data_IF_116508940531
#
_entry.id   IF_116508940531
#
_cell.length_a   1.000
_cell.length_b   1.000
_cell.length_c   1.000
_cell.angle_alpha   90.00
_cell.angle_beta   90.00
_cell.angle_gamma   90.00
#
_symmetry.space_group_name_H-M   'P 1'
#
loop_
_entity.id
_entity.type
_entity.pdbx_description
1 polymer ?
#
# COMPACT_ATOMS: atom_id res chain seq x y z
N UNK A 1 43.08 22.44 69.84
CA UNK A 1 44.19 21.26 69.32
C UNK A 1 43.35 21.36 68.01
N UNK A 2 44.56 20.78 67.37
CA UNK A 2 44.50 20.20 65.87
C UNK A 2 43.73 20.96 64.72
N UNK A 3 44.71 22.01 64.10
CA UNK A 3 44.28 22.53 62.34
C UNK A 3 44.13 21.39 61.53
N UNK A 4 43.26 21.55 60.56
CA UNK A 4 43.47 20.96 58.95
C UNK A 4 43.15 21.64 58.14
N UNK A 5 43.63 21.86 57.09
CA UNK A 5 42.73 22.70 55.76
C UNK A 5 42.21 22.19 54.90
N UNK A 6 41.73 23.03 54.06
CA UNK A 6 41.47 22.63 52.52
C UNK A 6 41.05 21.47 51.92
N UNK A 7 39.68 21.64 51.32
CA UNK A 7 39.70 21.62 49.91
C UNK A 7 38.31 22.54 49.16
N UNK A 8 38.03 23.69 47.93
CA UNK A 8 37.78 24.14 47.72
C UNK A 8 36.92 23.81 46.66
N UNK A 9 35.58 24.19 46.95
CA UNK A 9 34.14 23.75 45.93
C UNK A 9 33.91 24.51 44.97
N UNK A 10 34.56 24.15 44.04
CA UNK A 10 34.37 24.75 42.39
C UNK A 10 33.05 24.16 41.69
N UNK A 11 31.90 24.54 42.29
CA UNK A 11 30.63 24.43 41.74
C UNK A 11 30.63 24.14 40.05
N UNK A 12 31.05 22.66 39.15
CA UNK A 12 31.12 23.19 37.93
C UNK A 12 29.44 22.61 37.75
N UNK A 13 29.22 23.92 37.17
CA UNK A 13 27.30 23.17 36.63
C UNK A 13 27.88 22.56 35.36
N UNK A 14 27.17 20.96 35.27
CA UNK A 14 27.18 19.93 34.35
C UNK A 14 25.74 20.48 33.17
N UNK A 15 25.94 21.37 32.36
CA UNK A 15 24.62 21.81 31.72
C UNK A 15 24.88 20.21 30.89
N UNK A 16 23.68 19.39 30.65
CA UNK A 16 23.23 18.39 29.92
C UNK A 16 22.58 19.37 28.91
N UNK A 17 23.30 19.38 27.82
CA UNK A 17 22.63 19.30 26.70
C UNK A 17 21.75 18.39 26.32
N UNK A 18 20.45 18.17 26.52
CA UNK A 18 19.05 17.60 26.14
C UNK A 18 18.93 18.47 24.44
N UNK A 19 19.74 17.11 23.66
CA UNK A 19 19.53 17.45 22.38
C UNK A 19 18.51 16.74 22.35
N UNK A 20 17.44 18.00 21.87
CA UNK A 20 15.84 17.76 21.17
C UNK A 20 16.12 17.77 19.82
N UNK A 21 15.87 16.26 19.55
CA UNK A 21 15.84 15.82 18.20
C UNK A 21 14.64 16.72 18.09
N UNK A 22 14.97 17.97 16.68
CA UNK A 22 13.20 18.54 16.26
C UNK A 22 13.04 17.79 15.25
N UNK A 23 11.59 17.47 16.55
CA UNK A 23 10.23 16.28 16.03
C UNK A 23 9.77 17.52 14.67
N UNK A 24 10.11 17.38 13.66
CA UNK A 24 9.77 17.72 12.47
C UNK A 24 8.10 18.03 11.98
N UNK A 25 7.53 19.07 12.34
CA UNK A 25 5.97 18.88 11.93
C UNK A 25 5.75 18.40 10.63
N UNK A 26 4.57 17.46 10.94
CA UNK A 26 4.13 17.26 9.42
C UNK A 26 3.25 17.92 8.64
N UNK A 27 3.90 18.18 7.33
CA UNK A 27 3.71 19.46 6.35
C UNK A 27 2.37 19.53 6.04
N UNK A 28 2.19 20.58 5.27
CA UNK A 28 0.82 20.13 4.43
C UNK A 28 1.57 19.37 3.19
N UNK A 29 0.47 18.58 2.36
CA UNK A 29 1.09 17.97 1.47
C UNK A 29 1.36 18.85 0.70
N UNK A 30 2.65 18.57 -0.83
CA UNK A 30 3.27 19.38 -1.48
C UNK A 30 2.30 19.29 -2.67
N UNK A 31 2.11 20.23 -3.52
CA UNK A 31 1.60 20.25 -4.99
C UNK A 31 3.05 20.06 -5.45
N UNK A 32 2.60 19.15 -6.32
CA UNK A 32 3.64 18.20 -7.18
C UNK A 32 2.93 18.26 -9.14
N UNK A 33 3.92 18.24 -9.95
CA UNK A 33 4.00 17.83 -11.16
C UNK A 33 3.64 16.55 -11.50
N UNK A 34 2.41 15.94 -11.23
CA UNK A 34 1.75 14.34 -11.20
C UNK A 34 0.43 14.37 -12.83
N UNK A 35 1.35 13.59 -13.63
CA UNK A 35 0.46 12.83 -14.38
C UNK A 35 -0.81 12.26 -14.23
N UNK A 36 -2.01 13.07 -13.50
CA UNK A 36 -2.62 12.37 -13.01
C UNK A 36 -3.50 10.90 -13.82
N UNK A 37 -3.33 10.98 -15.39
CA UNK A 37 -3.85 9.67 -16.28
C UNK A 37 -2.51 8.37 -15.73
N UNK A 38 -1.43 8.66 -15.23
CA UNK A 38 -0.87 7.45 -14.94
C UNK A 38 -0.98 6.95 -13.05
N UNK A 39 -2.35 7.59 -12.94
CA UNK A 39 -1.98 7.36 -11.12
C UNK A 39 -2.28 5.54 -11.10
N UNK A 40 -1.77 5.30 -9.99
CA UNK A 40 -1.86 3.78 -9.88
C UNK A 40 -2.15 3.33 -8.48
N UNK A 41 -2.70 2.04 -7.88
CA UNK A 41 -2.90 2.08 -6.49
C UNK A 41 -2.66 0.19 -6.03
N UNK A 42 -1.87 0.15 -5.12
CA UNK A 42 -1.55 -1.20 -4.26
C UNK A 42 -1.76 -0.98 -2.41
N UNK A 43 -1.98 -2.56 -2.20
CA UNK A 43 -2.24 -2.57 -1.24
C UNK A 43 -1.71 -4.14 -0.69
N UNK A 44 -1.84 -4.54 0.81
CA UNK A 44 -1.68 -5.90 1.10
C UNK A 44 -2.90 -5.81 2.39
N UNK A 45 -3.22 -6.90 1.90
CA UNK A 45 -4.56 -7.77 3.16
C UNK A 45 -5.35 -6.65 3.16
N UNK A 46 -6.44 -5.86 4.08
CA UNK A 46 -6.87 -5.23 3.81
C UNK A 46 -6.27 -3.42 3.25
N UNK A 47 -5.22 -3.38 3.12
CA UNK A 47 -4.88 -2.10 1.78
C UNK A 47 -4.86 -2.73 0.81
N UNK A 48 -4.48 -4.45 0.26
CA UNK A 48 -5.36 -5.13 -1.14
C UNK A 48 -6.73 -4.79 -1.16
N UNK A 49 -7.38 -5.41 -0.19
CA UNK A 49 -9.16 -5.27 0.01
C UNK A 49 -9.56 -3.27 -0.92
N UNK A 50 -8.67 -2.46 -0.02
CA UNK A 50 -9.13 -1.00 -0.59
C UNK A 50 -8.71 -0.47 -1.71
N UNK A 51 -7.38 -1.49 -2.31
CA UNK A 51 -6.65 -0.89 -3.79
C UNK A 51 -8.03 -1.70 -4.51
N UNK A 52 -8.89 -2.66 -4.22
CA UNK A 52 -9.71 -2.98 -5.27
C UNK A 52 -10.55 -2.15 -5.29
N UNK A 53 -11.04 -1.29 -3.94
CA UNK A 53 -12.32 -0.15 -3.60
C UNK A 53 -11.92 0.93 -4.57
N UNK A 54 -10.34 1.18 -4.31
CA UNK A 54 -10.44 2.76 -4.80
C UNK A 54 -10.31 2.67 -6.47
N UNK A 55 -9.65 1.23 -7.08
CA UNK A 55 -9.58 1.39 -8.18
C UNK A 55 -10.78 1.02 -8.97
N UNK A 56 -12.06 0.26 -7.90
CA UNK A 56 -13.29 0.32 -8.95
C UNK A 56 -14.29 1.47 -8.84
N UNK A 57 -14.10 2.14 -7.93
CA UNK A 57 -14.92 3.20 -7.36
C UNK A 57 -14.62 4.62 -8.16
N UNK A 58 -13.02 5.05 -8.20
CA UNK A 58 -12.24 6.08 -8.26
C UNK A 58 -11.68 5.38 -9.70
N UNK A 59 -12.39 4.49 -10.87
CA UNK A 59 -10.93 3.82 -11.84
C UNK A 59 -10.75 5.14 -12.66
N UNK A 60 -11.50 6.60 -12.76
CA UNK A 60 -11.07 7.33 -13.88
C UNK A 60 -10.04 8.25 -13.23
N UNK A 61 -9.47 7.90 -11.78
CA UNK A 61 -8.48 8.41 -10.54
C UNK A 61 -6.89 7.25 -10.86
N UNK A 62 -7.54 5.59 -10.50
CA UNK A 62 -6.95 4.95 -10.83
C UNK A 62 -6.43 4.51 -12.23
N UNK A 63 -6.82 5.37 -13.22
CA UNK A 63 -6.79 4.92 -14.41
C UNK A 63 -6.01 4.24 -14.90
N UNK A 64 -4.44 3.82 -14.49
CA UNK A 64 -3.42 3.10 -14.92
C UNK A 64 -3.81 1.45 -14.60
N UNK A 65 -3.92 1.40 -13.11
CA UNK A 65 -4.43 0.20 -13.04
C UNK A 65 -4.36 0.01 -11.00
N UNK A 66 -4.44 -1.13 -10.85
CA UNK A 66 -3.81 -1.43 -9.34
C UNK A 66 -3.43 -2.58 -9.28
N UNK A 67 -2.51 -3.10 -8.14
CA UNK A 67 -1.57 -3.91 -7.85
C UNK A 67 -2.33 -4.59 -6.57
N UNK A 68 -2.77 -6.03 -6.71
CA UNK A 68 -3.59 -6.54 -5.31
C UNK A 68 -2.75 -7.55 -4.54
N UNK A 69 -2.20 -7.35 -3.17
CA UNK A 69 -1.93 -8.43 -2.59
C UNK A 69 -1.99 -9.10 -1.32
N UNK A 70 -2.63 -10.60 -1.43
CA UNK A 70 -3.00 -10.84 -0.25
C UNK A 70 -4.75 -10.38 0.07
N UNK A 71 -5.45 -9.42 -1.21
CA UNK A 71 -6.90 -8.59 -0.78
C UNK A 71 -8.10 -9.36 -1.13
N UNK A 72 -8.90 -9.04 -2.17
CA UNK A 72 -10.12 -10.06 -2.74
C UNK A 72 -11.12 -8.73 -3.48
N UNK A 73 -12.15 -9.77 -3.89
CA UNK A 73 -13.44 -9.19 -4.74
C UNK A 73 -13.76 -7.81 -4.05
N UNK A 74 -13.91 -6.56 -4.90
CA UNK A 74 -14.86 -5.76 -4.31
C UNK A 74 -16.39 -5.89 -3.99
N UNK A 75 -15.99 -5.18 -2.41
CA UNK A 75 -17.84 -5.49 -1.70
C UNK A 75 -17.67 -7.21 -1.47
N UNK A 76 -16.56 -7.84 -1.68
CA UNK A 76 -16.63 -9.34 -1.05
C UNK A 76 -17.22 -9.00 0.38
N UNK A 77 -17.17 -8.71 1.33
CA UNK A 77 -17.54 -8.73 2.45
C UNK A 77 -19.09 -8.23 2.84
N UNK A 78 -19.54 -7.84 1.73
CA UNK A 78 -21.60 -7.02 1.75
C UNK A 78 -21.83 -6.50 3.04
N UNK A 79 -21.00 -5.86 3.64
CA UNK A 79 -21.04 -5.33 5.30
C UNK A 79 -21.14 -6.22 6.56
N UNK A 80 -21.13 -6.82 6.02
CA UNK A 80 -20.71 -8.21 6.84
C UNK A 80 -19.60 -8.34 7.75
N UNK A 81 -19.12 -8.44 9.04
CA UNK A 81 -17.79 -8.99 9.55
C UNK A 81 -17.95 -10.44 9.36
N UNK A 82 -18.71 -11.40 9.35
CA UNK A 82 -18.98 -12.62 9.32
C UNK A 82 -18.41 -13.20 7.64
N UNK A 83 -18.68 -12.44 6.77
CA UNK A 83 -18.58 -12.30 5.57
C UNK A 83 -16.71 -11.96 5.24
N UNK A 84 -16.54 -11.22 5.41
CA UNK A 84 -15.30 -10.56 5.69
C UNK A 84 -14.38 -11.53 6.46
N UNK A 85 -14.31 -12.26 7.28
CA UNK A 85 -13.81 -13.07 8.23
C UNK A 85 -13.59 -14.39 7.60
N UNK A 86 -14.84 -14.84 6.97
CA UNK A 86 -15.22 -15.68 6.69
C UNK A 86 -14.77 -15.99 5.35
N UNK A 87 -15.74 -15.76 4.58
CA UNK A 87 -15.25 -16.17 2.74
C UNK A 87 -14.25 -15.16 2.46
N UNK A 88 -14.25 -14.07 2.92
CA UNK A 88 -13.42 -13.18 2.01
C UNK A 88 -12.09 -13.08 2.58
N UNK A 89 -11.82 -13.98 3.82
CA UNK A 89 -10.44 -14.39 4.25
C UNK A 89 -10.20 -16.31 4.54
N UNK A 90 -10.51 -16.82 5.40
CA UNK A 90 -10.44 -17.80 5.92
C UNK A 90 -10.89 -19.10 5.18
N UNK A 91 -12.01 -18.90 4.59
CA UNK A 91 -12.81 -20.26 3.86
C UNK A 91 -13.66 -19.45 2.42
N UNK A 92 -12.96 -19.18 1.51
CA UNK A 92 -12.96 -18.48 0.30
C UNK A 92 -13.94 -19.80 -0.45
N UNK A 93 -14.43 -20.61 -0.18
CA UNK A 93 -15.88 -21.50 -0.50
C UNK A 93 -17.29 -20.81 -0.47
N UNK A 94 -18.12 -20.42 -1.74
CA UNK A 94 -19.04 -19.55 -2.00
C UNK A 94 -19.10 -18.01 -1.59
N UNK A 95 -17.70 -17.40 -2.19
CA UNK A 95 -17.74 -15.91 -2.43
C UNK A 95 -18.68 -15.94 -4.17
N UNK A 96 -19.76 -15.03 -3.74
CA UNK A 96 -20.63 -14.98 -5.11
C UNK A 96 -20.29 -14.06 -6.44
N UNK A 97 -18.88 -14.06 -6.72
CA UNK A 97 -18.70 -13.47 -7.75
C UNK A 97 -19.37 -12.70 -9.01
N UNK A 98 -20.53 -13.53 -9.37
CA UNK A 98 -21.27 -13.10 -10.30
C UNK A 98 -22.73 -12.13 -9.56
N UNK A 99 -22.64 -11.93 -8.12
CA UNK A 99 -23.44 -11.22 -7.66
C UNK A 99 -22.54 -9.81 -7.37
N UNK A 100 -21.50 -10.06 -7.21
CA UNK A 100 -20.54 -8.83 -6.85
C UNK A 100 -20.01 -8.26 -8.09
N UNK A 101 -19.82 -8.82 -9.31
CA UNK A 101 -20.31 -8.59 -10.94
C UNK A 101 -21.39 -7.73 -11.05
N UNK A 102 -22.68 -8.46 -10.44
CA UNK A 102 -23.97 -7.85 -10.85
C UNK A 102 -23.72 -6.32 -9.72
N UNK A 103 -23.88 -6.51 -8.71
CA UNK A 103 -23.68 -5.41 -7.80
C UNK A 103 -22.88 -3.83 -8.33
N UNK A 104 -21.78 -4.25 -8.96
CA UNK A 104 -20.50 -3.61 -9.23
C UNK A 104 -21.20 -2.49 -10.53
N UNK A 105 -21.86 -3.38 -11.50
CA UNK A 105 -22.51 -2.91 -12.82
C UNK A 105 -23.34 -1.78 -12.33
N UNK A 106 -24.37 -2.45 -11.23
CA UNK A 106 -26.10 -1.45 -10.79
C UNK A 106 -25.34 -0.53 -10.45
N UNK A 107 -24.12 -0.27 -9.64
CA UNK A 107 -23.80 1.24 -8.37
C UNK A 107 -22.74 1.67 -9.62
N UNK A 108 -22.37 1.10 -10.73
CA UNK A 108 -21.40 2.26 -11.94
C UNK A 108 -22.65 2.48 -12.39
N UNK A 109 -24.12 2.26 -12.97
CA UNK A 109 -25.29 2.39 -13.83
C UNK A 109 -25.85 3.27 -12.79
N UNK A 110 -25.87 3.51 -11.85
CA UNK A 110 -26.28 4.61 -10.45
C UNK A 110 -25.33 5.88 -10.55
N UNK A 111 -24.54 5.91 -10.88
CA UNK A 111 -23.22 7.08 -11.00
C UNK A 111 -22.57 6.91 -9.49
N UNK A 112 -22.89 5.66 -7.87
CA UNK A 112 -22.02 5.60 -7.20
C UNK A 112 -21.09 4.95 -7.03
N UNK A 113 -20.08 4.57 -8.34
CA UNK A 113 -19.01 4.56 -8.67
C UNK A 113 -19.16 4.97 -9.98
N UNK A 114 -17.19 5.00 -10.11
CA UNK A 114 -17.11 5.88 -11.89
C UNK A 114 -17.90 4.28 -12.39
N UNK A 115 -17.63 4.72 -13.93
CA UNK A 115 -18.13 3.83 -15.08
C UNK A 115 -16.95 2.61 -15.06
N UNK A 116 -17.71 1.31 -14.94
CA UNK A 116 -16.91 -0.09 -15.14
C UNK A 116 -16.06 -0.31 -16.65
N UNK A 117 -16.68 0.80 -17.47
CA UNK A 117 -15.73 1.00 -18.68
C UNK A 117 -14.43 1.16 -18.42
N UNK A 118 -14.19 2.12 -17.43
CA UNK A 118 -12.50 2.82 -17.33
C UNK A 118 -11.97 1.50 -17.09
N UNK A 119 -11.81 0.56 -16.56
CA UNK A 119 -11.07 -0.36 -16.20
C UNK A 119 -10.61 -1.46 -17.58
N UNK A 120 -11.24 -1.14 -18.58
CA UNK A 120 -11.39 -1.90 -19.79
C UNK A 120 -9.62 -1.84 -20.04
N UNK A 121 -9.45 -0.45 -19.86
CA UNK A 121 -7.87 0.22 -20.10
C UNK A 121 -6.93 -0.45 -18.85
N UNK A 122 -7.17 -0.80 -17.90
CA UNK A 122 -5.97 -0.82 -16.58
C UNK A 122 -5.48 -1.96 -16.66
N UNK A 123 -4.34 -2.16 -16.19
CA UNK A 123 -3.14 -3.36 -15.73
C UNK A 123 -3.43 -3.46 -14.45
N UNK A 124 -3.82 -5.08 -13.99
CA UNK A 124 -4.33 -5.72 -12.68
C UNK A 124 -2.94 -6.13 -12.46
N UNK A 125 -1.90 -6.08 -11.20
CA UNK A 125 -1.14 -7.25 -10.95
C UNK A 125 -1.92 -7.95 -9.10
N UNK A 126 -1.91 -9.51 -9.35
CA UNK A 126 -2.24 -10.13 -8.20
C UNK A 126 -1.59 -10.50 -8.00
N UNK A 127 -1.25 -11.05 -6.38
CA UNK A 127 -0.15 -11.60 -5.58
C UNK A 127 -1.02 -12.50 -4.56
N UNK A 128 -1.15 -13.79 -4.60
CA UNK A 128 -0.89 -14.81 -3.03
C UNK A 128 0.11 -15.90 -3.07
N UNK A 129 0.55 -15.45 -1.59
CA UNK A 129 1.55 -16.66 -1.62
C UNK A 129 0.98 -18.02 -1.04
N UNK A 130 1.43 -19.04 -1.43
CA UNK A 130 0.81 -20.36 -1.71
C UNK A 130 0.61 -20.59 -0.07
N UNK A 131 1.44 -19.98 1.22
CA UNK A 131 1.37 -20.53 2.47
C UNK A 131 0.63 -19.62 3.20
N UNK A 132 -0.20 -18.51 2.44
CA UNK A 132 -1.37 -17.68 3.37
C UNK A 132 -2.49 -18.33 3.68
N UNK A 133 -2.15 -18.11 5.41
CA UNK A 133 -3.10 -18.64 6.10
C UNK A 133 -3.88 -17.73 6.72
N UNK A 134 -3.91 -16.17 6.34
CA UNK A 134 -4.87 -14.88 6.91
C UNK A 134 -5.89 -14.76 5.37
N UNK A 135 -5.71 -14.87 4.61
CA UNK A 135 -6.38 -14.27 3.22
C UNK A 135 -6.03 -15.53 2.15
N UNK A 136 -6.70 -16.65 2.28
CA UNK A 136 -6.20 -18.14 1.15
C UNK A 136 -6.62 -17.96 -0.34
N UNK A 137 -5.92 -18.61 -0.95
CA UNK A 137 -5.72 -18.43 -2.58
C UNK A 137 -6.98 -18.19 -2.86
N UNK A 138 -7.88 -19.12 -2.34
CA UNK A 138 -9.22 -19.41 -3.02
C UNK A 138 -9.70 -17.75 -3.30
N UNK A 139 -10.17 -16.39 -2.07
CA UNK A 139 -9.74 -15.41 -2.49
C UNK A 139 -9.83 -14.72 -3.65
N UNK A 140 -7.82 -14.76 -3.77
CA UNK A 140 -7.81 -13.81 -4.82
C UNK A 140 -7.73 -14.56 -5.85
N UNK A 141 -7.90 -16.13 -6.00
CA UNK A 141 -8.78 -16.69 -7.46
C UNK A 141 -9.92 -15.99 -7.80
N UNK A 142 -11.02 -16.30 -6.84
CA UNK A 142 -12.22 -15.06 -6.91
C UNK A 142 -12.02 -13.59 -7.51
N UNK A 143 -11.07 -13.20 -6.74
CA UNK A 143 -10.76 -11.48 -7.29
C UNK A 143 -10.23 -11.84 -8.28
N UNK A 144 -9.58 -12.78 -9.01
CA UNK A 144 -9.19 -12.80 -10.63
C UNK A 144 -10.69 -13.16 -11.00
N UNK A 145 -11.31 -13.61 -11.01
CA UNK A 145 -12.15 -13.82 -11.55
C UNK A 145 -13.13 -12.78 -11.81
N UNK A 146 -13.94 -12.31 -10.87
CA UNK A 146 -13.95 -10.37 -10.55
C UNK A 146 -13.48 -9.79 -11.99
N UNK A 147 -12.60 -9.31 -11.45
CA UNK A 147 -11.67 -8.26 -12.54
C UNK A 147 -11.57 -8.77 -14.04
N UNK A 148 -11.58 -10.28 -14.47
CA UNK A 148 -11.81 -10.53 -15.66
C UNK A 148 -13.21 -10.37 -16.24
N UNK A 149 -14.07 -10.20 -15.66
CA UNK A 149 -15.67 -9.55 -16.02
C UNK A 149 -15.58 -7.96 -16.14
N UNK A 150 -14.05 -7.45 -16.16
CA UNK A 150 -14.33 -5.91 -16.82
C UNK A 150 -13.40 -6.06 -17.00
N UNK A 151 -11.59 -6.49 -17.01
CA UNK A 151 -10.24 -5.77 -17.27
C UNK A 151 -10.35 -7.53 -18.82
N UNK A 152 -9.57 -6.72 -19.37
CA UNK A 152 -8.91 -8.23 -20.34
C UNK A 152 -8.13 -8.96 -19.64
N UNK A 153 -8.39 -10.32 -19.87
CA UNK A 153 -7.25 -11.07 -19.14
C UNK A 153 -5.61 -10.77 -19.77
N UNK A 154 -5.81 -10.46 -20.59
CA UNK A 154 -4.09 -9.88 -21.31
C UNK A 154 -3.43 -8.92 -20.42
N UNK A 155 -4.35 -7.89 -19.28
CA UNK A 155 -4.07 -7.31 -18.61
C UNK A 155 -3.59 -7.13 -17.71
N UNK A 156 -4.06 -8.60 -17.16
CA UNK A 156 -4.45 -9.17 -15.75
C UNK A 156 -3.33 -10.07 -15.40
N UNK A 157 -1.91 -10.21 -14.71
CA UNK A 157 -1.35 -10.77 -13.96
C UNK A 157 -1.55 -11.59 -13.06
N UNK A 158 -1.37 -12.54 -12.47
CA UNK A 158 -1.49 -13.49 -11.57
C UNK A 158 -0.41 -14.37 -11.13
N UNK A 159 0.11 -14.12 -10.00
CA UNK A 159 1.85 -14.21 -9.32
C UNK A 159 1.11 -15.21 -8.40
N UNK A 160 0.87 -16.47 -8.05
CA UNK A 160 0.68 -17.62 -6.63
C UNK A 160 1.13 -18.72 -6.64
N UNK A 161 2.24 -19.22 -7.26
CA UNK A 161 3.53 -20.19 -6.99
C UNK A 161 4.95 -19.75 -5.74
N UNK A 162 4.69 -19.14 -5.28
CA UNK A 162 5.77 -18.58 -4.49
C UNK A 162 5.23 -18.76 -3.24
N UNK A 163 5.72 -19.90 -2.16
CA UNK A 163 5.62 -20.47 -0.49
C UNK A 163 5.83 -18.92 0.22
N UNK A 164 5.23 -17.82 0.03
CA UNK A 164 4.51 -17.11 1.60
C UNK A 164 3.88 -17.22 2.38
N UNK A 165 3.53 -16.91 3.40
CA UNK A 165 2.76 -16.62 4.44
C UNK A 165 2.18 -15.06 4.00
N UNK A 166 1.24 -14.74 5.04
CA UNK A 166 0.72 -13.87 4.77
C UNK A 166 1.49 -12.35 4.62
N UNK A 167 2.09 -11.76 3.85
CA UNK A 167 3.21 -10.42 3.93
C UNK A 167 3.34 -10.11 2.21
N UNK A 168 3.89 -8.43 2.59
CA UNK A 168 4.13 -8.35 1.42
C UNK A 168 5.53 -8.86 1.05
N UNK A 169 6.10 -9.36 -0.16
CA UNK A 169 7.32 -9.90 -0.28
C UNK A 169 8.25 -9.19 -0.49
N UNK A 170 9.34 -9.12 -0.53
CA UNK A 170 10.36 -8.80 -1.14
C UNK A 170 11.86 -9.52 -1.33
N UNK A 171 12.55 -9.12 -2.13
CA UNK A 171 14.18 -9.76 -2.45
C UNK A 171 14.87 -9.78 -1.50
N UNK A 172 15.15 -8.71 -0.73
CA UNK A 172 16.20 -8.71 0.28
C UNK A 172 16.13 -8.15 1.57
N UNK A 173 14.63 -7.43 2.26
CA UNK A 173 14.55 -7.62 3.62
C UNK A 173 12.65 -7.81 3.82
N UNK A 174 13.11 -8.16 5.68
CA UNK A 174 12.07 -8.86 5.92
C UNK A 174 12.25 -9.79 7.15
N UNK A 175 11.30 -10.73 7.42
CA UNK A 175 11.19 -11.96 7.99
C UNK A 175 11.39 -12.88 7.08
N UNK A 176 11.56 -14.63 7.22
CA UNK A 176 11.97 -15.56 6.30
C UNK A 176 9.94 -15.65 5.44
N UNK A 177 10.42 -16.01 4.04
CA UNK A 177 9.08 -16.11 3.59
C UNK A 177 7.80 -17.04 4.28
N UNK A 178 8.16 -18.25 4.70
CA UNK A 178 7.23 -18.80 5.31
C UNK A 178 6.64 -18.46 6.95
N UNK A 179 6.66 -17.34 7.08
CA UNK A 179 6.47 -16.37 8.63
C UNK A 179 5.99 -15.72 8.19
N UNK A 180 4.40 -15.73 9.56
CA UNK A 180 3.43 -14.71 9.72
C UNK A 180 3.73 -14.65 10.69
N UNK A 181 4.16 -12.58 10.73
CA UNK A 181 4.28 -12.17 11.78
C UNK A 181 4.60 -10.94 11.55
N UNK A 182 4.48 -9.95 12.48
CA UNK A 182 4.89 -8.46 12.34
C UNK A 182 6.66 -8.33 11.50
N UNK A 183 6.84 -7.24 10.57
CA UNK A 183 6.38 -6.55 10.30
C UNK A 183 5.24 -6.59 9.25
N UNK A 184 4.78 -8.03 8.80
CA UNK A 184 4.41 -8.50 7.77
C UNK A 184 4.48 -8.00 6.71
N UNK A 185 6.64 -7.88 6.44
CA UNK A 185 7.20 -7.83 4.84
C UNK A 185 8.30 -9.04 4.78
N UNK A 186 8.35 -9.73 4.00
CA UNK A 186 9.26 -10.78 4.34
C UNK A 186 10.04 -10.93 2.86
N UNK A 187 11.28 -11.53 3.09
CA UNK A 187 12.57 -11.79 1.94
C UNK A 187 12.08 -13.32 1.37
N UNK A 188 11.45 -13.14 -0.04
CA UNK A 188 11.13 -14.23 -0.58
C UNK A 188 12.27 -14.47 -1.65
N UNK A 189 12.82 -13.69 -1.91
CA UNK A 189 14.08 -13.60 -3.10
C UNK A 189 12.99 -13.09 -4.21
N UNK A 190 12.50 -12.58 -4.38
CA UNK A 190 10.97 -12.03 -5.04
C UNK A 190 10.48 -10.49 -5.04
N UNK A 191 10.95 -9.60 -5.67
CA UNK A 191 10.66 -7.89 -6.02
C UNK A 191 9.38 -8.56 -6.56
N UNK A 192 8.60 -8.56 -5.63
CA UNK A 192 7.01 -8.35 -5.89
C UNK A 192 6.75 -6.61 -6.38
N UNK A 193 7.23 -5.70 -5.91
CA UNK A 193 6.64 -4.36 -6.21
C UNK A 193 7.60 -4.15 -7.37
N UNK A 194 8.32 -3.97 -7.73
CA UNK A 194 9.11 -3.75 -8.98
C UNK A 194 8.33 -4.75 -9.88
N UNK A 195 8.17 -6.01 -9.88
CA UNK A 195 7.50 -6.74 -11.23
C UNK A 195 6.22 -6.22 -11.27
N UNK A 196 5.12 -6.04 -10.03
CA UNK A 196 4.05 -5.37 -10.26
C UNK A 196 4.08 -3.98 -10.62
N UNK A 197 5.07 -2.87 -10.40
CA UNK A 197 4.96 -1.60 -11.11
C UNK A 197 5.35 -2.03 -12.83
N UNK A 198 6.47 -2.98 -12.69
CA UNK A 198 6.79 -2.86 -14.57
C UNK A 198 5.62 -3.68 -15.18
N UNK A 199 4.57 -4.62 -14.59
CA UNK A 199 3.34 -4.60 -15.19
C UNK A 199 2.61 -3.63 -15.26
N UNK A 200 2.31 -2.53 -14.48
CA UNK A 200 1.21 -1.36 -14.31
C UNK A 200 1.85 -0.37 -15.15
N UNK A 201 3.31 -0.11 -15.30
CA UNK A 201 3.53 0.92 -16.41
C UNK A 201 4.23 0.63 -17.85
N UNK A 202 4.50 -1.08 -17.54
CA UNK A 202 5.66 -1.23 -18.78
C UNK A 202 6.88 -1.19 -18.56
N UNK A 203 7.73 -0.96 -19.70
CA UNK A 203 9.09 -1.09 -19.41
C UNK A 203 9.60 0.29 -18.32
N UNK A 204 10.12 -0.09 -17.05
CA UNK A 204 10.92 0.97 -15.97
C UNK A 204 12.27 1.08 -16.13
N UNK A 205 13.05 2.04 -15.86
CA UNK A 205 14.31 1.91 -15.94
C UNK A 205 15.15 0.81 -14.36
N UNK A 206 15.39 0.60 -14.31
CA UNK A 206 15.91 -0.37 -13.09
C UNK A 206 16.20 0.54 -11.78
N UNK A 207 15.56 -0.30 -11.07
CA UNK A 207 15.61 0.48 -9.67
C UNK A 207 17.02 0.76 -9.43
N UNK A 208 17.34 1.76 -8.47
CA UNK A 208 18.05 2.46 -7.71
C UNK A 208 18.65 1.79 -6.55
N UNK A 209 20.18 1.42 -6.55
CA UNK A 209 20.67 0.18 -5.74
C UNK A 209 21.28 1.34 -4.70
N UNK A 210 21.54 2.97 -4.78
CA UNK A 210 22.04 3.86 -4.03
C UNK A 210 20.62 4.21 -2.70
N UNK A 211 21.17 3.78 -1.31
CA UNK A 211 20.42 4.17 -0.23
C UNK A 211 19.22 5.71 -0.81
N UNK A 212 18.42 5.45 -0.29
CA UNK A 212 17.19 6.34 -0.35
C UNK A 212 17.60 7.86 0.62
N UNK A 213 17.40 8.82 -0.26
CA UNK A 213 18.00 9.89 0.82
C UNK A 213 16.61 9.97 1.47
N UNK A 214 17.09 10.07 2.93
CA UNK A 214 15.44 10.37 4.05
C UNK A 214 14.82 11.44 4.18
N UNK A 215 15.50 12.64 3.10
CA UNK A 215 14.77 14.18 3.32
C UNK A 215 13.89 13.99 1.80
N UNK A 216 13.91 12.99 1.34
CA UNK A 216 12.81 12.67 0.26
C UNK A 216 11.55 11.84 1.06
N UNK A 217 11.39 11.19 2.24
CA UNK A 217 10.20 10.89 2.67
C UNK A 217 9.76 12.20 3.64
N UNK A 218 8.41 12.55 3.12
CA UNK A 218 7.75 13.55 3.32
C UNK A 218 6.41 13.12 4.71
N UNK A 219 6.29 13.58 5.33
CA UNK A 219 5.19 13.32 6.04
C UNK A 219 4.24 14.42 6.32
N UNK A 220 3.06 14.42 5.88
CA UNK A 220 2.12 15.23 5.77
C UNK A 220 0.95 14.96 6.40
N UNK A 221 0.26 16.29 6.41
CA UNK A 221 -1.03 16.29 7.63
C UNK A 221 -2.18 15.49 6.83
N UNK A 222 -2.63 14.47 7.46
CA UNK A 222 -4.05 13.96 6.61
C UNK A 222 -5.19 14.55 7.19
N UNK A 223 -5.15 15.53 7.53
CA UNK A 223 -6.42 15.68 8.70
C UNK A 223 -6.69 17.04 7.78
N UNK A 224 -6.04 17.95 6.66
CA UNK A 224 -6.18 18.58 5.75
C UNK A 224 -7.40 18.24 5.01
N UNK A 225 -7.48 16.75 4.57
CA UNK A 225 -8.61 16.01 3.78
C UNK A 225 -9.32 15.36 4.45
N UNK A 226 -9.28 14.50 5.59
CA UNK A 226 -10.18 13.88 5.90
C UNK A 226 -10.68 14.19 7.72
N UNK A 227 -11.40 13.75 8.79
CA UNK A 227 -11.59 13.90 9.79
C UNK A 227 -12.39 12.70 10.40
N UNK A 228 -11.91 11.82 11.65
CA UNK A 228 -12.42 11.05 12.00
C UNK A 228 -12.92 9.69 11.03
N UNK A 229 -12.34 9.17 10.09
CA UNK A 229 -12.30 7.93 8.95
C UNK A 229 -11.49 6.71 9.45
N UNK A 230 -11.12 6.63 10.38
CA UNK A 230 -10.39 5.33 10.85
C UNK A 230 -8.70 5.54 10.55
N UNK A 231 -8.37 6.68 9.79
CA UNK A 231 -6.98 7.11 9.38
C UNK A 231 -6.04 7.91 10.18
N UNK A 232 -5.42 7.46 10.71
CA UNK A 232 -3.95 8.16 11.35
C UNK A 232 -3.89 9.84 10.89
N UNK A 233 -3.41 10.76 11.79
CA UNK A 233 -3.20 12.30 11.60
C UNK A 233 -2.23 12.50 10.36
N UNK A 234 -1.72 11.52 10.34
CA UNK A 234 -0.15 11.61 9.46
C UNK A 234 -0.34 10.51 8.12
N UNK A 235 0.44 10.93 7.36
CA UNK A 235 0.44 10.25 6.10
C UNK A 235 2.06 10.15 5.17
N UNK A 236 2.79 9.06 4.67
CA UNK A 236 3.98 9.21 4.08
C UNK A 236 3.84 9.62 2.67
N UNK A 237 5.00 10.54 2.27
CA UNK A 237 4.89 10.15 0.83
C UNK A 237 6.82 10.53 0.21
N UNK A 238 7.24 9.15 -0.52
CA UNK A 238 8.47 9.38 -1.27
C UNK A 238 8.60 10.10 -2.29
N UNK A 239 8.69 11.29 -2.10
CA UNK A 239 9.03 11.90 -3.25
C UNK A 239 10.52 12.34 -4.38
N UNK A 240 10.94 11.52 -5.00
CA UNK A 240 12.34 11.43 -5.80
C UNK A 240 12.98 12.95 -5.85
N UNK A 241 13.77 13.03 -6.03
CA UNK A 241 14.17 14.60 -6.22
C UNK A 241 13.99 15.18 -8.27
N UNK A 242 13.95 14.47 -8.91
CA UNK A 242 13.23 14.53 -10.36
C UNK A 242 11.50 15.36 -9.84
N UNK A 243 11.03 14.86 -8.55
CA UNK A 243 9.61 15.00 -8.91
C UNK A 243 9.35 16.31 -7.78
N UNK A 244 10.46 16.75 -6.57
CA UNK A 244 10.20 17.94 -6.19
C UNK A 244 9.39 18.85 -6.76
N UNK A 245 8.80 19.52 -5.58
CA UNK A 245 8.89 21.34 -6.20
C UNK A 245 9.83 21.86 -6.54
N UNK A 246 9.08 22.76 -8.26
CA UNK A 246 10.71 23.43 -8.58
C UNK A 246 11.25 22.48 -9.24
N UNK A 247 11.10 21.17 -9.68
CA UNK A 247 11.67 19.99 -10.51
C UNK A 247 10.90 20.34 -11.74
N UNK A 248 11.76 20.06 -12.72
CA UNK A 248 11.13 20.03 -14.18
C UNK A 248 10.30 18.91 -14.95
N UNK A 249 10.20 17.77 -13.91
CA UNK A 249 9.67 16.67 -14.37
C UNK A 249 7.75 16.72 -14.30
N UNK A 250 7.71 15.97 -15.35
CA UNK A 250 6.10 15.13 -15.28
C UNK A 250 6.18 13.78 -14.38
N UNK A 251 5.69 14.39 -13.18
CA UNK A 251 5.83 12.35 -12.27
C UNK A 251 4.68 11.61 -12.57
N UNK A 252 4.64 10.33 -11.95
CA UNK A 252 3.89 9.46 -12.04
C UNK A 252 3.62 9.54 -10.54
N UNK A 253 1.95 8.90 -10.04
CA UNK A 253 2.55 8.52 -8.63
C UNK A 253 1.33 7.36 -8.62
N UNK A 254 2.17 6.70 -7.66
CA UNK A 254 1.35 5.02 -6.67
C UNK A 254 1.26 5.36 -5.71
N UNK A 255 -0.16 4.89 -5.57
CA UNK A 255 -0.47 5.13 -3.56
C UNK A 255 -0.56 3.27 -3.84
N UNK A 256 0.28 3.20 -2.35
CA UNK A 256 0.84 2.11 -1.87
C UNK A 256 0.02 1.74 -0.30
N UNK A 257 -1.26 1.07 -0.03
CA UNK A 257 -1.90 0.80 0.95
C UNK A 257 -1.47 -0.26 2.21
N UNK A 258 -0.90 -0.20 3.68
CA UNK A 258 -0.59 -1.34 4.23
C UNK A 258 -1.74 -1.82 4.62
N UNK A 259 -0.89 -3.33 4.52
CA UNK A 259 -2.32 -4.25 5.88
C UNK A 259 -2.65 -3.67 7.36
N UNK A 260 -3.51 -4.71 7.48
CA UNK A 260 -3.57 -4.84 9.14
C UNK A 260 -2.62 -4.80 9.95
N UNK A 261 -2.03 -3.81 11.13
CA UNK A 261 -0.75 -4.24 11.87
C UNK A 261 0.41 -3.69 10.90
N UNK A 262 0.59 -3.08 10.10
CA UNK A 262 1.47 -2.53 9.41
C UNK A 262 1.24 -1.06 10.20
#
# INVERSE_FOLDING_TARGET
>A
MAFNFIRAAAAGAAIALCAAGSASAAVNLPALKIDKTQTTVSGLSAGGFMAVQLHVAYSATFAKGAGVVAGGPFYCAEGSIVNATGRCMASPAGIPTSTLVSTTNTWASQGVIDPVANLQSSKVYLFSGTLDSVVKTGVMDALRTYYNSFVPAANVVYKKDIAAEHAMVTDDYGNGCSTKGAPYISDCNFDLAGAMLQHLYGTLSPRSTATLPTGNYVEFNQGQFITNHGMATTGWAYIPQACQAGGTATCKLHVVLHGCKQ
#
